data_IF_646867519922
#
_entry.id   IF_646867519922
#
_cell.length_a   1.000
_cell.length_b   1.000
_cell.length_c   1.000
_cell.angle_alpha   90.00
_cell.angle_beta   90.00
_cell.angle_gamma   90.00
#
_symmetry.space_group_name_H-M   'P 1'
#
loop_
_entity.id
_entity.type
_entity.pdbx_description
1 polymer ?
#
# COMPACT_ATOMS: atom_id res chain seq x y z
N UNK A 1 -32.01 25.94 -34.50
CA UNK A 1 -31.38 25.09 -32.86
C UNK A 1 -31.72 24.04 -32.88
N UNK A 2 -32.53 23.35 -34.02
CA UNK A 2 -32.45 21.74 -34.08
C UNK A 2 -31.01 20.70 -34.78
N UNK A 3 -31.07 21.38 -35.86
CA UNK A 3 -29.78 20.78 -36.23
C UNK A 3 -28.49 20.68 -35.54
N UNK A 4 -28.51 22.09 -34.85
CA UNK A 4 -27.24 21.26 -33.47
C UNK A 4 -27.65 20.33 -32.63
N UNK A 5 -28.57 19.84 -31.68
CA UNK A 5 -28.68 18.83 -31.18
C UNK A 5 -28.76 17.52 -32.26
N UNK A 6 -29.30 17.65 -33.46
CA UNK A 6 -28.90 16.23 -33.86
C UNK A 6 -27.68 15.87 -34.37
N UNK A 7 -26.97 17.01 -34.57
CA UNK A 7 -25.43 16.47 -34.85
C UNK A 7 -24.43 16.18 -33.29
N UNK A 8 -25.33 16.49 -32.67
CA UNK A 8 -23.91 16.12 -31.67
C UNK A 8 -24.66 14.65 -30.89
N UNK A 9 -25.93 14.44 -30.71
CA UNK A 9 -26.45 13.21 -30.44
C UNK A 9 -25.73 11.98 -31.46
N UNK A 10 -25.51 12.54 -33.10
CA UNK A 10 -24.90 12.05 -33.92
C UNK A 10 -23.27 11.69 -33.70
N UNK A 11 -22.22 12.85 -33.52
CA UNK A 11 -21.29 12.57 -32.77
C UNK A 11 -21.21 11.78 -31.83
N UNK A 12 -22.03 11.75 -30.65
CA UNK A 12 -21.59 11.11 -29.76
C UNK A 12 -22.18 9.51 -29.95
N UNK A 13 -23.04 9.22 -30.67
CA UNK A 13 -23.49 7.92 -31.09
C UNK A 13 -21.76 7.00 -31.79
N UNK A 14 -21.38 8.42 -33.02
CA UNK A 14 -19.94 7.86 -33.55
C UNK A 14 -19.31 7.37 -32.48
N UNK A 15 -19.02 8.33 -31.36
CA UNK A 15 -18.02 8.04 -30.49
C UNK A 15 -17.90 6.71 -29.92
N UNK A 16 -19.59 6.78 -28.95
CA UNK A 16 -19.48 5.63 -28.76
C UNK A 16 -19.15 4.24 -29.84
N UNK A 17 -19.37 4.26 -30.45
CA UNK A 17 -19.64 2.85 -31.30
C UNK A 17 -17.88 2.66 -31.81
N UNK A 18 -16.94 3.74 -32.07
CA UNK A 18 -15.68 3.67 -31.72
C UNK A 18 -14.73 3.63 -30.70
N UNK A 19 -15.28 4.04 -29.69
CA UNK A 19 -14.94 3.66 -28.43
C UNK A 19 -15.48 2.66 -27.95
N UNK A 20 -16.68 1.39 -28.21
CA UNK A 20 -16.56 0.09 -27.83
C UNK A 20 -16.12 -1.05 -28.80
N UNK A 21 -15.66 -0.41 -29.79
CA UNK A 21 -14.79 -1.38 -30.75
C UNK A 21 -13.21 -1.18 -30.51
N UNK A 22 -12.93 -0.38 -29.68
CA UNK A 22 -11.74 -0.25 -28.97
C UNK A 22 -11.28 -1.01 -27.98
N UNK A 23 -12.85 -1.13 -27.15
CA UNK A 23 -12.77 -1.97 -25.83
C UNK A 23 -11.73 -3.41 -25.75
N UNK A 24 -12.07 -3.82 -27.03
CA UNK A 24 -11.90 -5.59 -27.07
C UNK A 24 -10.24 -5.32 -27.90
N UNK A 25 -9.51 -4.31 -28.23
CA UNK A 25 -8.32 -3.90 -28.17
C UNK A 25 -7.53 -3.72 -26.86
N UNK A 26 -7.90 -2.64 -26.38
CA UNK A 26 -7.37 -2.04 -25.22
C UNK A 26 -7.60 -3.44 -23.63
N UNK A 27 -8.60 -4.80 -23.82
CA UNK A 27 -8.66 -5.57 -23.28
C UNK A 27 -7.40 -6.57 -23.37
N UNK A 28 -7.14 -6.93 -24.53
CA UNK A 28 -6.21 -7.63 -25.59
C UNK A 28 -4.38 -7.40 -24.89
N UNK A 29 -4.63 -5.77 -25.16
CA UNK A 29 -3.07 -5.09 -24.22
C UNK A 29 -3.17 -4.89 -23.18
N UNK A 30 -4.03 -5.16 -22.43
CA UNK A 30 -3.67 -5.04 -20.78
C UNK A 30 -3.63 -6.79 -20.42
N UNK A 31 -4.27 -7.63 -21.04
CA UNK A 31 -3.75 -8.83 -21.04
C UNK A 31 -2.31 -9.38 -21.09
N UNK A 32 -2.14 -8.76 -22.36
CA UNK A 32 -0.79 -9.13 -22.87
C UNK A 32 0.30 -8.19 -21.91
N UNK A 33 -0.24 -7.08 -21.42
CA UNK A 33 0.90 -6.63 -20.46
C UNK A 33 1.02 -7.57 -19.28
N UNK A 34 -0.36 -7.34 -18.88
CA UNK A 34 -0.64 -8.41 -17.67
C UNK A 34 0.10 -9.58 -17.22
N UNK A 35 0.49 -10.34 -18.17
CA UNK A 35 0.32 -11.50 -18.68
C UNK A 35 2.63 -11.29 -18.47
N UNK A 36 2.97 -10.75 -19.48
CA UNK A 36 4.11 -10.24 -19.83
C UNK A 36 4.73 -9.54 -18.14
N UNK A 37 4.32 -8.55 -17.32
CA UNK A 37 4.92 -8.08 -16.32
C UNK A 37 4.61 -9.63 -15.15
N UNK A 38 3.64 -10.43 -15.10
CA UNK A 38 3.36 -11.54 -14.27
C UNK A 38 4.62 -12.75 -14.56
N UNK A 39 4.89 -12.78 -15.78
CA UNK A 39 5.74 -13.62 -15.63
C UNK A 39 7.31 -12.87 -15.32
N UNK A 40 7.27 -11.78 -15.47
CA UNK A 40 8.86 -11.15 -15.16
C UNK A 40 8.80 -11.16 -13.71
N UNK A 41 7.60 -10.90 -13.07
CA UNK A 41 7.85 -10.95 -11.66
C UNK A 41 8.38 -12.06 -11.28
N UNK A 42 7.39 -13.49 -11.98
CA UNK A 42 7.61 -14.79 -11.59
C UNK A 42 8.94 -15.48 -11.64
N UNK A 43 9.54 -15.17 -12.86
CA UNK A 43 10.96 -15.24 -12.86
C UNK A 43 12.23 -14.54 -12.06
N UNK A 44 11.45 -13.03 -11.93
CA UNK A 44 12.23 -12.33 -10.60
C UNK A 44 12.01 -13.33 -9.24
N UNK A 45 11.16 -13.68 -8.89
CA UNK A 45 10.82 -14.55 -7.97
C UNK A 45 11.32 -15.35 -7.23
N UNK A 46 12.04 -16.04 -8.40
CA UNK A 46 12.41 -17.48 -8.54
C UNK A 46 14.22 -17.48 -8.27
N UNK A 47 14.82 -16.11 -8.41
CA UNK A 47 15.97 -15.97 -8.45
C UNK A 47 16.30 -15.12 -6.86
N UNK A 48 15.17 -14.67 -6.27
CA UNK A 48 15.14 -14.53 -4.84
C UNK A 48 15.92 -15.30 -3.77
N UNK A 49 15.93 -15.06 -2.70
CA UNK A 49 16.45 -15.93 -1.38
C UNK A 49 15.40 -16.21 -1.06
N UNK A 50 15.63 -17.18 0.35
CA UNK A 50 14.36 -16.89 0.84
C UNK A 50 13.87 -16.07 1.68
N UNK A 51 14.72 -15.45 2.67
CA UNK A 51 14.51 -13.93 3.44
C UNK A 51 14.23 -12.63 2.67
N UNK A 52 14.39 -12.82 1.35
CA UNK A 52 14.12 -11.91 0.25
C UNK A 52 12.65 -11.89 0.24
N UNK A 53 11.86 -13.31 -0.18
CA UNK A 53 10.56 -13.40 -0.88
C UNK A 53 9.81 -13.32 0.66
N UNK A 54 10.71 -13.48 2.17
CA UNK A 54 9.27 -13.46 3.05
C UNK A 54 9.34 -11.73 3.51
N UNK A 55 10.60 -11.06 3.50
CA UNK A 55 10.98 -10.08 3.57
C UNK A 55 10.04 -9.27 2.61
N UNK A 56 9.69 -9.37 1.04
CA UNK A 56 8.94 -8.54 0.32
C UNK A 56 7.10 -8.95 0.47
N UNK A 57 6.93 -9.99 0.70
CA UNK A 57 5.46 -10.21 1.48
C UNK A 57 5.27 -9.18 2.68
N UNK A 58 6.34 -9.28 3.63
CA UNK A 58 5.76 -7.90 4.35
C UNK A 58 5.58 -6.77 3.78
N UNK A 59 6.47 -6.62 3.09
CA UNK A 59 6.74 -5.26 2.50
C UNK A 59 5.60 -5.08 2.22
N UNK A 60 4.87 -5.85 1.17
CA UNK A 60 3.41 -5.51 0.68
C UNK A 60 2.20 -6.01 1.62
N UNK A 61 2.62 -6.77 2.51
CA UNK A 61 1.41 -6.58 3.54
C UNK A 61 1.39 -5.08 4.70
N UNK A 62 2.50 -4.28 4.36
CA UNK A 62 2.73 -3.21 4.97
C UNK A 62 2.32 -2.13 4.37
N UNK A 63 2.26 -2.52 3.14
CA UNK A 63 1.91 -1.08 2.43
C UNK A 63 0.44 -1.75 2.13
N UNK A 64 -0.34 -2.53 2.05
CA UNK A 64 -1.74 -3.04 2.15
C UNK A 64 -2.51 -2.58 3.08
N UNK A 65 -2.13 -2.83 4.75
CA UNK A 65 -2.62 -2.74 6.16
C UNK A 65 -2.22 -1.21 6.18
N UNK A 66 -1.58 -0.29 5.18
CA UNK A 66 -1.51 1.08 5.88
C UNK A 66 -2.60 1.69 4.54
N UNK A 67 -3.27 1.43 3.74
CA UNK A 67 -4.13 1.94 2.85
C UNK A 67 -5.65 1.86 3.76
N UNK A 68 -6.20 0.58 4.87
CA UNK A 68 -7.25 0.38 5.03
C UNK A 68 -7.27 1.04 6.44
N UNK A 69 -8.55 1.32 6.95
CA UNK A 69 -9.01 1.85 7.69
C UNK A 69 -8.41 1.26 8.86
N UNK A 70 -7.92 2.32 10.43
CA UNK A 70 -7.51 1.88 11.58
C UNK A 70 -8.55 1.75 12.84
N UNK A 71 -9.13 2.62 12.66
CA UNK A 71 -10.29 3.22 13.89
C UNK A 71 -11.45 3.00 13.44
N UNK A 72 -12.73 2.94 14.27
CA UNK A 72 -14.15 2.52 13.87
C UNK A 72 -14.47 3.42 14.92
N UNK A 73 -14.85 4.22 14.55
CA UNK A 73 -15.87 5.52 15.58
C UNK A 73 -17.51 4.68 15.73
N UNK A 74 -18.00 4.91 16.55
CA UNK A 74 -19.57 4.79 16.85
C UNK A 74 -20.17 5.75 18.15
N UNK A 75 -20.76 6.47 17.22
CA UNK A 75 -21.90 7.55 18.61
C UNK A 75 -23.14 7.03 18.32
N UNK A 76 -23.87 6.61 19.53
CA UNK A 76 -24.84 6.28 19.94
C UNK A 76 -25.40 7.94 19.87
N UNK A 77 -26.11 8.25 18.84
CA UNK A 77 -27.38 9.28 18.58
C UNK A 77 -29.12 8.59 19.07
N UNK A 78 -29.53 9.24 20.19
CA UNK A 78 -30.58 8.43 21.02
C UNK A 78 -31.19 7.17 20.56
N UNK A 79 -31.57 6.63 19.27
CA UNK A 79 -32.06 5.34 19.08
C UNK A 79 -31.16 5.06 17.99
N UNK A 80 -30.46 5.23 17.31
CA UNK A 80 -29.74 4.84 16.42
C UNK A 80 -28.07 4.98 16.44
N UNK A 81 -27.27 3.75 16.10
CA UNK A 81 -26.09 3.94 16.12
C UNK A 81 -25.61 4.64 14.43
N UNK A 82 -24.37 5.45 14.81
CA UNK A 82 -23.99 5.77 13.54
C UNK A 82 -22.19 5.32 13.55
N UNK A 83 -22.44 4.63 12.60
CA UNK A 83 -21.11 4.48 12.46
C UNK A 83 -19.62 4.39 11.25
N UNK A 84 -18.47 4.96 11.58
CA UNK A 84 -17.63 5.66 10.75
C UNK A 84 -16.48 4.81 10.82
N UNK A 85 -15.76 4.36 9.30
CA UNK A 85 -14.47 3.31 9.53
C UNK A 85 -13.24 4.88 9.13
N UNK A 86 -12.32 5.27 9.84
CA UNK A 86 -11.40 6.25 9.60
C UNK A 86 -9.72 6.12 10.00
N UNK A 87 -9.40 6.12 8.57
CA UNK A 87 -7.98 6.23 9.04
C UNK A 87 -6.92 7.33 9.65
N UNK A 88 -6.09 7.16 10.02
CA UNK A 88 -5.07 8.02 10.71
C UNK A 88 -4.99 9.51 10.23
N UNK A 89 -4.58 10.28 10.56
CA UNK A 89 -4.59 11.74 10.08
C UNK A 89 -3.51 11.94 9.69
N UNK A 90 -2.40 11.07 10.16
CA UNK A 90 -0.64 10.78 9.43
C UNK A 90 -0.97 9.86 8.27
N UNK A 91 -2.18 9.10 7.51
CA UNK A 91 -1.89 8.27 6.70
C UNK A 91 -1.48 7.94 6.03
N UNK A 92 -1.19 9.32 4.76
CA UNK A 92 -0.18 9.57 3.74
C UNK A 92 1.18 9.81 4.25
N UNK A 93 1.83 9.98 5.30
CA UNK A 93 3.05 9.39 5.82
C UNK A 93 3.40 7.63 5.67
N UNK A 94 2.22 6.86 6.27
CA UNK A 94 2.36 5.64 6.71
C UNK A 94 2.42 4.58 4.95
N UNK A 95 1.23 5.39 4.17
CA UNK A 95 1.00 4.64 3.00
C UNK A 95 2.29 5.15 1.99
N UNK A 96 3.09 6.52 1.99
CA UNK A 96 4.19 7.15 1.12
C UNK A 96 5.00 5.62 1.53
N UNK A 97 5.68 6.10 3.03
CA UNK A 97 6.88 4.85 3.23
C UNK A 97 6.26 3.70 3.28
N UNK A 98 5.43 3.24 3.68
CA UNK A 98 5.38 1.31 3.22
C UNK A 98 5.53 1.30 1.10
N UNK A 99 4.68 2.28 0.80
CA UNK A 99 4.98 2.17 -0.83
C UNK A 99 6.56 2.26 -1.55
N UNK A 100 7.16 3.42 -1.10
CA UNK A 100 8.91 3.42 -1.32
C UNK A 100 10.07 2.14 -0.84
N UNK A 101 9.59 1.60 0.08
CA UNK A 101 9.77 0.54 0.69
C UNK A 101 10.18 -0.78 -0.23
N UNK A 102 8.39 -0.84 -0.77
CA UNK A 102 7.62 -1.63 -1.59
C UNK A 102 8.60 -1.68 -2.87
N UNK A 103 8.45 -0.66 -3.27
CA UNK A 103 8.97 -0.39 -4.81
C UNK A 103 10.64 -0.10 -4.80
N UNK A 104 11.07 0.23 -3.76
CA UNK A 104 12.75 0.33 -3.81
C UNK A 104 13.64 -1.00 -3.43
N UNK A 105 13.17 -1.79 -2.13
CA UNK A 105 13.63 -2.59 -1.76
C UNK A 105 13.00 -3.94 -2.45
N UNK A 106 11.84 -4.10 -2.96
CA UNK A 106 11.12 -4.70 -3.75
C UNK A 106 11.76 -5.32 -5.07
N UNK A 107 12.46 -4.22 -5.69
CA UNK A 107 13.00 -3.96 -7.65
C UNK A 107 14.22 -3.53 -7.56
N UNK A 108 14.68 -2.73 -6.39
CA UNK A 108 16.09 -2.15 -6.60
C UNK A 108 16.81 -2.35 -5.09
N UNK A 109 17.82 -2.91 -5.15
CA UNK A 109 18.62 -3.29 -3.81
C UNK A 109 19.99 -2.62 -4.10
N UNK A 110 20.30 -1.51 -2.98
CA UNK A 110 21.33 -1.02 -2.94
C UNK A 110 21.74 -0.47 -1.49
N UNK A 111 22.99 -0.21 -1.52
CA UNK A 111 23.45 0.50 0.08
C UNK A 111 22.79 1.72 0.72
N UNK A 112 22.10 2.43 -0.28
CA UNK A 112 21.54 3.69 -0.01
C UNK A 112 19.63 3.18 -0.01
N UNK A 113 19.15 2.39 -0.67
CA UNK A 113 18.04 1.88 -0.01
C UNK A 113 17.68 0.77 1.21
N UNK A 114 18.89 0.22 1.83
CA UNK A 114 18.96 -0.20 2.92
C UNK A 114 19.07 0.75 4.13
N UNK A 115 19.72 2.04 3.66
CA UNK A 115 19.61 2.89 4.58
C UNK A 115 18.59 3.62 5.03
N UNK A 116 17.76 3.93 3.73
CA UNK A 116 16.75 4.06 3.76
C UNK A 116 15.51 3.54 4.42
N UNK A 117 15.70 1.84 3.55
CA UNK A 117 14.70 1.23 4.90
C UNK A 117 14.48 1.51 6.43
N UNK A 118 15.33 1.18 6.79
CA UNK A 118 15.67 1.54 8.09
C UNK A 118 15.47 2.69 8.63
N UNK A 119 16.18 3.90 7.94
CA UNK A 119 15.63 5.23 8.28
C UNK A 119 13.95 5.31 8.57
N UNK A 120 13.60 4.79 7.62
CA UNK A 120 12.27 5.37 7.58
C UNK A 120 11.01 4.03 8.00
N UNK A 121 11.63 2.88 8.24
CA UNK A 121 10.74 1.85 9.20
C UNK A 121 11.11 2.79 10.82
N UNK A 122 12.07 3.27 11.10
CA UNK A 122 12.30 3.91 12.32
C UNK A 122 11.46 5.33 12.46
N UNK A 123 11.48 6.02 11.64
CA UNK A 123 10.12 7.34 11.47
C UNK A 123 8.56 6.93 11.74
N UNK A 124 8.30 5.47 10.92
CA UNK A 124 7.08 4.69 11.29
C UNK A 124 7.06 4.19 12.81
N UNK A 125 7.81 3.32 13.41
CA UNK A 125 7.99 2.90 14.81
C UNK A 125 7.48 4.65 15.66
N UNK A 126 8.44 5.64 15.44
CA UNK A 126 8.58 6.75 16.00
C UNK A 126 7.11 7.25 16.18
N UNK A 127 6.45 7.61 14.68
CA UNK A 127 5.08 7.96 14.85
C UNK A 127 3.97 7.09 15.54
N UNK A 128 4.01 5.57 15.40
CA UNK A 128 3.54 4.73 16.21
C UNK A 128 3.31 4.39 17.49
N UNK A 129 4.72 4.77 18.14
CA UNK A 129 4.60 5.03 19.69
C UNK A 129 4.28 6.27 19.98
N UNK A 130 4.37 7.41 19.55
CA UNK A 130 3.97 8.73 19.72
C UNK A 130 2.03 8.83 19.85
N UNK A 131 2.16 8.21 18.90
CA UNK A 131 0.40 8.10 18.52
C UNK A 131 0.13 7.39 19.85
N UNK A 132 0.34 6.60 19.99
CA UNK A 132 0.16 5.77 21.20
C UNK A 132 -0.37 6.80 22.37
N UNK A 133 0.85 7.44 22.54
CA UNK A 133 0.64 8.50 24.13
C UNK A 133 -0.11 9.00 23.42
N UNK A 134 0.07 10.22 22.34
CA UNK A 134 -0.98 10.84 21.96
C UNK A 134 -1.99 10.50 21.05
N UNK A 135 -2.85 9.93 21.32
CA UNK A 135 -3.50 9.04 19.27
C UNK A 135 -4.56 10.27 19.18
N UNK A 136 -4.75 11.61 19.88
CA UNK A 136 -5.92 12.67 19.43
C UNK A 136 -5.07 13.30 18.31
N UNK A 137 -3.86 13.74 19.00
CA UNK A 137 -2.78 14.49 17.83
C UNK A 137 -2.37 13.86 16.57
N UNK A 138 -2.13 12.54 16.58
CA UNK A 138 -1.80 11.69 15.74
C UNK A 138 -2.39 10.79 14.55
N UNK A 139 -3.64 10.52 15.30
CA UNK A 139 -4.64 9.18 14.59
C UNK A 139 -5.67 9.94 14.32
N UNK A 140 -6.54 11.04 14.90
CA UNK A 140 -7.56 11.26 14.98
C UNK A 140 -8.21 12.35 16.11
N UNK A 141 -9.05 13.23 15.49
CA UNK A 141 -9.73 14.57 16.30
C UNK A 141 -11.60 14.32 16.29
N UNK A 142 -11.18 13.82 17.77
CA UNK A 142 -12.47 13.12 18.08
C UNK A 142 -12.91 13.68 19.52
N UNK A 143 -13.83 13.87 19.96
CA UNK A 143 -15.14 14.64 21.43
C UNK A 143 -14.39 13.49 22.66
N UNK A 144 -15.04 12.41 22.17
CA UNK A 144 -15.08 11.53 23.34
C UNK A 144 -14.02 10.01 22.48
N UNK A 145 -13.10 9.80 23.41
CA UNK A 145 -12.01 8.65 22.75
C UNK A 145 -12.51 7.16 23.39
N UNK A 146 -13.43 7.04 24.14
CA UNK A 146 -14.31 5.66 24.64
C UNK A 146 -15.04 4.96 23.54
N UNK A 147 -15.22 5.84 22.09
CA UNK A 147 -16.30 5.63 21.16
C UNK A 147 -15.06 5.20 20.22
N UNK A 148 -14.11 5.02 20.10
CA UNK A 148 -13.40 4.67 19.39
C UNK A 148 -12.82 3.29 19.50
N UNK A 149 -13.09 2.06 18.30
CA UNK A 149 -12.16 1.38 18.56
C UNK A 149 -11.54 0.80 18.01
N UNK A 150 -10.22 0.22 17.89
CA UNK A 150 -9.17 0.10 16.78
C UNK A 150 -8.95 -1.11 16.17
N UNK A 151 -9.37 -1.06 14.63
CA UNK A 151 -9.47 -2.25 13.90
C UNK A 151 -8.40 -3.35 13.73
N UNK A 152 -8.77 -4.31 13.38
CA UNK A 152 -8.12 -5.47 13.10
C UNK A 152 -6.87 -5.01 12.13
N UNK A 153 -7.16 -3.78 10.93
CA UNK A 153 -5.68 -3.66 9.99
C UNK A 153 -4.62 -2.57 10.76
N UNK A 154 -4.62 -2.35 12.28
CA UNK A 154 -3.81 -1.35 12.57
C UNK A 154 -3.04 -2.49 12.98
N UNK A 155 -3.21 -3.60 14.06
CA UNK A 155 -2.13 -4.84 14.54
C UNK A 155 -2.06 -5.34 13.35
N UNK A 156 -2.56 -5.57 12.25
CA UNK A 156 -1.67 -6.07 11.28
C UNK A 156 -0.72 -5.40 10.43
N UNK A 157 -0.96 -4.39 10.07
CA UNK A 157 0.10 -2.85 10.11
C UNK A 157 1.01 -2.85 11.01
N UNK A 158 1.01 -3.37 12.40
CA UNK A 158 2.36 -3.07 13.39
C UNK A 158 3.10 -4.97 13.27
N UNK A 159 2.41 -5.48 13.03
CA UNK A 159 2.47 -7.06 12.99
C UNK A 159 3.53 -7.09 11.63
N UNK A 160 3.28 -6.26 10.16
CA UNK A 160 3.75 -6.49 9.33
C UNK A 160 4.86 -5.58 9.51
N UNK A 161 4.81 -4.40 10.35
CA UNK A 161 6.31 -3.15 10.43
C UNK A 161 7.33 -4.05 11.39
N UNK A 162 7.20 -4.44 12.05
CA UNK A 162 8.02 -5.82 12.73
C UNK A 162 8.54 -6.86 12.03
N UNK A 163 7.79 -7.24 11.56
CA UNK A 163 8.47 -8.59 10.60
C UNK A 163 9.52 -8.01 9.28
N UNK A 164 8.56 -6.70 8.69
CA UNK A 164 9.85 -6.74 7.81
C UNK A 164 10.87 -6.00 8.12
N UNK A 165 10.77 -5.15 9.88
CA UNK A 165 12.01 -5.11 10.03
C UNK A 165 13.20 -6.28 10.28
N UNK A 166 12.54 -7.19 11.02
CA UNK A 166 13.10 -8.17 11.66
C UNK A 166 14.15 -9.51 10.01
N UNK A 167 13.78 -8.89 8.86
CA UNK A 167 13.24 -9.96 7.65
C UNK A 167 14.01 -9.41 6.80
N UNK A 168 13.74 -7.68 7.07
CA UNK A 168 14.73 -7.18 6.23
C UNK A 168 16.32 -7.02 6.47
N UNK A 169 16.68 -6.90 7.82
CA UNK A 169 17.70 -7.14 8.54
C UNK A 169 18.51 -8.48 8.11
N UNK A 170 17.15 -10.11 8.47
CA UNK A 170 18.01 -10.85 7.99
C UNK A 170 18.35 -10.93 6.31
N UNK A 171 17.53 -10.50 5.34
CA UNK A 171 17.48 -10.60 4.21
C UNK A 171 19.27 -9.90 3.83
N UNK A 172 18.99 -8.52 4.26
CA UNK A 172 20.85 -7.82 3.84
C UNK A 172 21.77 -8.84 4.88
N UNK A 173 21.63 -9.02 5.74
CA UNK A 173 22.50 -10.11 6.68
C UNK A 173 22.88 -11.12 5.36
N UNK A 174 22.15 -11.82 5.16
CA UNK A 174 21.80 -13.31 4.03
C UNK A 174 23.01 -12.36 2.93
N UNK A 175 22.43 -11.74 2.47
CA UNK A 175 23.46 -11.19 0.98
C UNK A 175 24.18 -10.79 1.43
N UNK A 176 24.88 -10.38 2.63
CA UNK A 176 26.01 -9.76 2.64
C UNK A 176 26.70 -11.43 2.69
N UNK A 177 26.59 -12.20 3.31
CA UNK A 177 27.21 -13.16 3.23
C UNK A 177 27.18 -13.69 2.14
N UNK A 178 26.83 -13.66 1.30
CA UNK A 178 26.93 -14.72 -0.24
C UNK A 178 27.72 -13.62 -1.27
N UNK A 179 27.72 -12.20 -0.83
CA UNK A 179 28.27 -11.58 -1.91
C UNK A 179 29.44 -11.85 -1.66
N UNK A 180 30.17 -11.57 0.16
CA UNK A 180 31.53 -11.09 0.38
C UNK A 180 32.13 -12.45 0.15
N UNK A 181 31.45 -13.63 -0.29
CA UNK A 181 32.20 -15.22 -0.40
C UNK A 181 32.14 -15.61 -2.05
N UNK A 182 31.80 -14.84 -2.61
CA UNK A 182 31.55 -14.75 -4.14
C UNK A 182 33.36 -13.64 -4.91
N UNK A 183 34.32 -14.49 -5.27
CA UNK A 183 35.53 -13.56 -5.88
C UNK A 183 34.73 -12.95 -7.01
#
# INVERSE_FOLDING_TARGET
>A
MTNTFFSLLTEILNFLTVSIKLVPELIKVWWFLGKKITLSLFSYWKTKLFYDKIFFIFLFLQLFFSVLPWFHYEIVFFESNESVSLSPKLNSIFILISLLNFFFLGFWKSTWTRLWFFATEMICVIIVLWGYLEPKRTYYDFVNPNEVSTQLPFYLFLISLFFSFVFGYLSFKKEDEVYVHSP
#
